data_IF_441923127378
#
_entry.id   IF_441923127378
#
_cell.length_a   1.000
_cell.length_b   1.000
_cell.length_c   1.000
_cell.angle_alpha   90.00
_cell.angle_beta   90.00
_cell.angle_gamma   90.00
#
_symmetry.space_group_name_H-M   'P 1'
#
loop_
_entity.id
_entity.type
_entity.pdbx_description
1 polymer ?
#
# COMPACT_ATOMS: atom_id res chain seq x y z
N UNK A 1 -0.84 -1.51 -36.25
CA UNK A 1 -1.23 -2.45 -34.71
C UNK A 1 0.08 -2.01 -34.02
N UNK A 2 0.41 -1.43 -32.98
CA UNK A 2 1.68 -1.57 -32.08
C UNK A 2 1.53 -2.38 -31.32
N UNK A 3 2.32 -3.73 -31.51
CA UNK A 3 2.51 -4.80 -31.31
C UNK A 3 3.80 -4.83 -30.26
N UNK A 4 3.27 -4.10 -28.00
CA UNK A 4 4.86 -4.59 -27.32
C UNK A 4 4.23 -5.82 -27.28
N UNK A 5 5.48 -6.49 -27.09
CA UNK A 5 6.02 -7.88 -26.57
C UNK A 5 5.48 -8.28 -25.20
N UNK A 6 4.58 -8.56 -24.94
CA UNK A 6 3.88 -9.30 -23.63
C UNK A 6 5.00 -9.40 -22.50
N UNK A 7 5.98 -9.63 -22.68
CA UNK A 7 7.43 -9.43 -22.12
C UNK A 7 7.60 -7.92 -21.42
N UNK A 8 7.64 -6.83 -22.26
CA UNK A 8 7.99 -5.81 -22.53
C UNK A 8 6.90 -4.76 -21.32
N UNK A 9 5.61 -5.35 -21.66
CA UNK A 9 4.45 -4.85 -20.69
C UNK A 9 4.13 -5.48 -19.42
N UNK A 10 4.85 -6.54 -18.84
CA UNK A 10 5.67 -6.80 -17.82
C UNK A 10 6.56 -5.76 -16.76
N UNK A 11 7.55 -5.69 -17.58
CA UNK A 11 8.60 -4.62 -17.16
C UNK A 11 8.20 -3.73 -16.58
N UNK A 12 7.52 -2.79 -17.79
CA UNK A 12 6.96 -1.33 -17.71
C UNK A 12 5.83 -1.43 -17.00
N UNK A 13 5.14 -2.20 -15.91
CA UNK A 13 4.41 -2.57 -15.11
C UNK A 13 5.24 -2.15 -13.71
N UNK A 14 5.92 -3.34 -13.82
CA UNK A 14 6.77 -3.77 -12.24
C UNK A 14 7.14 -1.82 -12.36
N UNK A 15 8.08 -1.71 -13.23
CA UNK A 15 8.87 -0.58 -13.11
C UNK A 15 7.76 0.90 -12.52
N UNK A 16 6.93 0.89 -13.76
CA UNK A 16 5.94 1.91 -13.15
C UNK A 16 4.99 1.75 -11.89
N UNK A 17 4.94 0.95 -11.68
CA UNK A 17 4.37 0.57 -10.25
C UNK A 17 5.26 0.39 -9.02
N UNK A 18 6.44 0.60 -9.06
CA UNK A 18 7.76 0.32 -8.12
C UNK A 18 7.94 1.88 -7.94
N UNK A 19 7.61 2.79 -8.85
CA UNK A 19 7.65 4.31 -8.48
C UNK A 19 6.42 4.64 -7.67
N UNK A 20 5.35 4.52 -8.18
CA UNK A 20 4.05 4.91 -6.61
C UNK A 20 5.02 3.85 -5.45
N UNK A 21 5.73 3.00 -5.35
CA UNK A 21 6.60 2.56 -3.93
C UNK A 21 7.51 3.79 -3.49
N UNK A 22 8.15 4.53 -4.38
CA UNK A 22 9.21 5.01 -4.15
C UNK A 22 9.53 5.97 -3.02
N UNK A 23 10.07 5.86 -1.83
CA UNK A 23 10.16 7.13 -0.55
C UNK A 23 9.88 8.48 -1.38
N UNK A 24 10.64 9.06 -2.22
CA UNK A 24 9.65 9.89 -2.94
C UNK A 24 8.27 10.32 -3.17
N UNK A 25 7.30 9.22 -3.58
CA UNK A 25 6.08 8.82 -3.29
C UNK A 25 5.40 8.53 -2.12
N UNK A 26 6.10 8.47 -0.89
CA UNK A 26 5.21 8.69 0.64
C UNK A 26 5.80 9.34 1.28
N UNK A 27 6.36 10.91 0.89
CA UNK A 27 6.22 11.88 1.68
C UNK A 27 5.46 13.26 1.33
N UNK A 28 5.17 13.52 2.68
CA UNK A 28 3.61 14.36 2.53
C UNK A 28 3.47 15.67 1.67
N UNK A 29 5.19 16.12 1.14
CA UNK A 29 4.77 17.70 1.48
C UNK A 29 5.45 18.62 0.13
N UNK A 30 4.86 18.10 -1.11
CA UNK A 30 5.63 18.51 -2.24
C UNK A 30 4.59 18.66 -3.39
N UNK A 31 3.76 19.73 -3.85
CA UNK A 31 3.07 19.82 -4.67
C UNK A 31 3.60 19.33 -6.26
N UNK A 32 4.64 19.33 -6.67
CA UNK A 32 5.34 18.63 -7.56
C UNK A 32 5.07 16.91 -7.18
N UNK A 33 4.92 16.56 -6.51
CA UNK A 33 4.51 15.10 -5.74
C UNK A 33 3.21 14.49 -7.03
N UNK A 34 2.41 15.65 -6.42
CA UNK A 34 1.09 15.08 -6.85
C UNK A 34 0.63 15.01 -8.59
N UNK A 35 1.37 16.30 -9.01
CA UNK A 35 2.28 16.38 -10.54
C UNK A 35 1.90 15.45 -11.35
N UNK A 36 3.41 15.00 -10.48
CA UNK A 36 4.15 13.14 -11.14
C UNK A 36 3.45 12.15 -10.89
N UNK A 37 2.22 11.96 -10.19
CA UNK A 37 1.58 11.16 -9.74
C UNK A 37 0.57 11.21 -10.58
N UNK A 38 0.22 12.39 -11.10
CA UNK A 38 -1.16 12.57 -12.03
C UNK A 38 -0.57 12.49 -13.36
N UNK A 39 1.04 12.67 -13.71
CA UNK A 39 1.38 11.96 -15.00
C UNK A 39 1.56 10.54 -15.13
N UNK A 40 1.91 9.72 -14.26
CA UNK A 40 2.39 8.44 -13.95
C UNK A 40 0.37 7.92 -14.18
N UNK A 41 -0.86 8.50 -13.67
CA UNK A 41 -1.89 7.59 -13.89
C UNK A 41 -2.22 7.95 -15.44
N UNK A 42 -1.97 9.20 -16.00
CA UNK A 42 -2.03 9.67 -17.00
C UNK A 42 -1.62 9.02 -18.29
N UNK A 43 -0.22 8.26 -18.23
CA UNK A 43 0.58 7.49 -18.79
C UNK A 43 0.18 6.05 -18.71
N UNK A 44 -0.68 5.56 -17.75
CA UNK A 44 -1.74 4.41 -17.32
C UNK A 44 -2.83 4.57 -18.44
N UNK A 45 -3.31 5.09 -18.43
CA UNK A 45 -4.61 5.95 -19.38
C UNK A 45 -4.41 5.69 -20.41
N UNK A 46 -2.77 6.31 -21.04
CA UNK A 46 -2.50 6.29 -22.67
C UNK A 46 -2.23 4.90 -22.53
N UNK A 47 -1.06 4.06 -22.40
CA UNK A 47 -0.90 2.69 -22.18
C UNK A 47 -2.33 1.86 -22.74
N UNK A 48 -3.62 1.97 -21.32
CA UNK A 48 -4.58 1.04 -21.71
C UNK A 48 -5.11 1.40 -22.84
N UNK A 49 -5.23 2.85 -23.71
CA UNK A 49 -6.09 2.89 -24.78
C UNK A 49 -4.83 3.14 -25.86
N UNK A 50 -3.90 2.63 -25.86
CA UNK A 50 -2.48 1.78 -27.47
C UNK A 50 -3.15 0.54 -27.05
N UNK A 51 -2.95 -0.05 -26.00
CA UNK A 51 -2.83 -1.34 -25.80
C UNK A 51 -4.07 -2.27 -24.84
N UNK A 52 -5.26 -2.78 -25.77
CA UNK A 52 -6.85 -3.01 -24.99
C UNK A 52 -6.41 -3.76 -23.93
N UNK A 53 -5.06 -4.85 -24.15
CA UNK A 53 -4.99 -6.18 -23.42
C UNK A 53 -4.06 -5.54 -22.03
N UNK A 54 -3.88 -4.74 -22.00
CA UNK A 54 -2.97 -4.05 -20.88
C UNK A 54 -3.29 -3.94 -19.83
N UNK A 55 -4.93 -3.66 -19.46
CA UNK A 55 -5.59 -3.68 -18.12
C UNK A 55 -5.57 -5.41 -17.29
N UNK A 56 -5.65 -6.34 -18.49
CA UNK A 56 -5.88 -7.79 -17.65
C UNK A 56 -4.81 -8.11 -17.66
N UNK A 57 -3.50 -7.94 -18.18
CA UNK A 57 -1.91 -8.10 -18.13
C UNK A 57 -1.61 -7.35 -16.84
N UNK A 58 -2.23 -6.11 -16.32
CA UNK A 58 -2.09 -5.13 -14.84
C UNK A 58 -2.42 -6.19 -14.07
N UNK A 59 -3.48 -6.92 -13.89
CA UNK A 59 -4.38 -7.65 -12.90
C UNK A 59 -3.03 -8.52 -12.94
N UNK A 60 -2.72 -9.37 -13.71
CA UNK A 60 -2.36 -10.81 -13.92
C UNK A 60 -0.94 -10.62 -12.68
N UNK A 61 0.11 -9.20 -13.58
CA UNK A 61 1.08 -9.04 -13.35
C UNK A 61 0.69 -8.55 -11.55
N UNK A 62 -0.06 -8.16 -11.17
CA UNK A 62 -0.60 -7.81 -9.64
C UNK A 62 -0.67 -8.36 -8.49
N UNK A 63 -1.41 -9.87 -9.54
CA UNK A 63 -1.62 -11.47 -8.98
C UNK A 63 -0.32 -11.75 -8.66
N UNK A 64 0.78 -12.04 -9.65
CA UNK A 64 2.10 -12.24 -9.26
C UNK A 64 3.32 -12.01 -8.20
N UNK A 65 2.83 -9.74 -7.89
CA UNK A 65 4.32 -9.52 -7.49
C UNK A 65 3.71 -8.74 -6.77
N UNK A 66 2.04 -8.82 -5.94
CA UNK A 66 1.66 -7.88 -5.26
C UNK A 66 0.97 -8.76 -4.19
N UNK A 67 1.41 -8.35 -2.85
CA UNK A 67 2.33 -7.66 -2.11
C UNK A 67 3.15 -9.19 -1.34
N UNK A 68 4.44 -8.99 -1.28
CA UNK A 68 5.40 -9.92 -0.86
C UNK A 68 5.41 -9.36 0.16
N UNK A 69 5.29 -9.37 1.30
CA UNK A 69 5.39 -9.12 2.98
C UNK A 69 6.66 -8.51 3.43
N UNK A 70 7.53 -7.69 2.93
CA UNK A 70 8.69 -7.32 2.56
C UNK A 70 8.85 -5.75 2.51
N UNK A 71 7.89 -4.80 2.25
CA UNK A 71 7.65 -3.42 1.97
C UNK A 71 7.21 -2.73 2.87
N UNK A 72 7.80 -1.83 3.16
CA UNK A 72 7.34 -0.76 4.37
C UNK A 72 5.36 -0.64 4.25
N UNK A 73 4.92 -0.29 5.09
CA UNK A 73 2.92 -0.20 4.98
C UNK A 73 2.40 1.07 4.53
N UNK A 74 3.87 2.12 4.49
CA UNK A 74 2.95 3.46 4.18
C UNK A 74 3.30 3.65 2.30
N UNK A 75 4.36 2.36 1.78
CA UNK A 75 4.63 2.27 0.80
C UNK A 75 3.29 1.61 -0.04
N UNK A 76 2.82 0.31 1.00
CA UNK A 76 2.02 -0.68 0.04
C UNK A 76 0.68 -0.13 0.75
N UNK A 77 0.38 0.81 1.62
CA UNK A 77 -0.91 1.54 1.72
C UNK A 77 -1.37 2.78 0.14
N UNK A 78 -0.42 3.33 -0.14
CA UNK A 78 0.06 4.45 -1.17
C UNK A 78 0.17 3.49 -2.47
N UNK A 79 0.71 2.31 -2.93
CA UNK A 79 0.62 1.54 -3.68
C UNK A 79 -1.12 1.52 -3.73
N UNK A 80 -2.11 0.83 -2.59
CA UNK A 80 -3.29 0.54 -3.00
C UNK A 80 -4.04 1.54 -2.79
N UNK A 81 -3.98 2.55 -2.29
CA UNK A 81 -4.38 3.84 -2.93
C UNK A 81 -4.56 4.51 -4.69
N UNK A 82 -3.63 4.43 -5.07
CA UNK A 82 -3.26 4.05 -6.36
C UNK A 82 -4.04 3.55 -7.23
N UNK A 83 -3.81 2.39 -6.66
CA UNK A 83 -4.70 1.25 -7.70
C UNK A 83 -5.79 1.28 -7.29
N UNK A 84 -6.79 1.68 -6.47
CA UNK A 84 -8.22 1.42 -5.95
C UNK A 84 -8.27 2.75 -7.11
N UNK A 85 -7.27 3.88 -7.23
CA UNK A 85 -8.01 5.00 -8.58
C UNK A 85 -7.73 4.86 -9.90
N UNK A 86 -6.96 3.55 -10.02
CA UNK A 86 -6.89 2.77 -11.26
C UNK A 86 -8.42 1.86 -11.71
N UNK A 87 -9.11 1.96 -10.57
CA UNK A 87 -10.41 1.05 -10.96
C UNK A 87 -11.69 1.86 -11.64
N UNK A 88 -11.19 3.23 -11.42
CA UNK A 88 -12.14 4.30 -12.25
C UNK A 88 -11.96 4.29 -14.01
N UNK A 89 -10.52 3.77 -14.56
CA UNK A 89 -10.40 4.12 -15.63
C UNK A 89 -9.92 2.19 -16.55
N UNK A 90 -10.21 1.91 -15.51
CA UNK A 90 -10.54 0.46 -16.36
C UNK A 90 -11.74 -0.56 -15.98
N UNK A 91 -12.50 -0.51 -15.80
CA UNK A 91 -14.15 -0.21 -15.17
C UNK A 91 -14.33 -2.17 -15.98
N UNK A 92 -14.07 -2.98 -16.73
CA UNK A 92 -14.16 -4.23 -17.25
C UNK A 92 -13.20 -5.04 -16.23
N UNK A 93 -12.06 -4.40 -15.31
CA UNK A 93 -10.93 -5.51 -14.38
C UNK A 93 -11.51 -4.81 -13.22
N UNK A 94 -12.24 -3.91 -12.75
CA UNK A 94 -12.22 -3.18 -11.48
C UNK A 94 -12.73 -4.42 -10.08
N UNK A 95 -13.79 -5.54 -10.44
CA UNK A 95 -13.96 -6.69 -9.45
C UNK A 95 -12.65 -7.25 -9.52
N UNK A 96 -12.03 -7.58 -10.37
CA UNK A 96 -10.54 -8.66 -10.50
C UNK A 96 -9.85 -7.84 -9.78
N UNK A 97 -9.43 -6.57 -10.18
CA UNK A 97 -8.37 -5.73 -9.06
C UNK A 97 -8.80 -5.65 -7.88
N UNK A 98 -10.18 -5.31 -7.55
CA UNK A 98 -10.67 -5.05 -6.11
C UNK A 98 -10.49 -6.46 -5.21
N UNK A 99 -11.00 -7.98 -5.95
CA UNK A 99 -10.79 -9.02 -5.10
C UNK A 99 -9.49 -9.27 -5.23
N UNK A 100 -8.12 -8.78 -5.93
CA UNK A 100 -7.17 -8.99 -5.61
C UNK A 100 -6.45 -8.07 -4.34
N UNK A 101 -6.76 -7.30 -4.47
CA UNK A 101 -6.32 -6.39 -3.15
C UNK A 101 -7.23 -6.74 -1.78
N UNK A 102 -8.53 -7.12 -2.03
CA UNK A 102 -9.32 -7.80 -0.75
C UNK A 102 -8.40 -9.20 -0.24
N UNK A 103 -8.24 -9.84 -1.22
CA UNK A 103 -7.67 -11.42 -1.22
C UNK A 103 -5.99 -11.05 -0.58
N UNK A 104 -5.44 -10.35 -1.29
CA UNK A 104 -4.07 -9.78 -0.34
C UNK A 104 -4.14 -9.31 1.35
N UNK A 105 -4.72 -8.15 1.22
CA UNK A 105 -5.72 -7.95 2.60
C UNK A 105 -5.89 -8.97 3.53
N UNK A 106 -6.33 -9.91 3.23
CA UNK A 106 -6.57 -11.10 3.75
C UNK A 106 -5.79 -12.01 4.61
N UNK A 107 -4.50 -12.22 3.12
CA UNK A 107 -3.24 -13.25 3.61
C UNK A 107 -2.99 -12.04 4.95
N UNK A 108 -2.25 -10.86 4.37
CA UNK A 108 -1.77 -10.49 5.61
C UNK A 108 -1.85 -10.52 6.75
N UNK A 109 -3.79 -10.36 7.34
CA UNK A 109 -4.33 -10.56 8.26
C UNK A 109 -4.15 -12.37 8.63
N UNK A 110 -4.22 -13.02 7.93
CA UNK A 110 -4.03 -14.60 8.23
C UNK A 110 -2.10 -14.79 8.32
N UNK A 111 -1.81 -14.15 8.40
CA UNK A 111 0.08 -13.88 8.82
C UNK A 111 0.25 -13.36 10.03
N UNK A 112 -0.79 -12.57 10.59
CA UNK A 112 -0.77 -11.98 11.51
C UNK A 112 -1.32 -12.70 12.82
N UNK A 113 -1.50 -13.62 13.57
CA UNK A 113 -1.38 -14.40 14.59
C UNK A 113 -2.01 -13.90 15.54
N UNK A 114 -2.82 -13.69 17.07
CA UNK A 114 -3.29 -12.73 17.68
C UNK A 114 -1.87 -13.08 19.05
N UNK A 115 -1.26 -14.00 19.00
CA UNK A 115 0.25 -14.50 19.58
C UNK A 115 0.52 -13.57 19.77
N UNK A 116 1.63 -13.65 18.05
CA UNK A 116 2.39 -12.32 17.94
C UNK A 116 2.63 -11.41 18.24
N UNK A 117 1.19 -10.77 18.21
CA UNK A 117 0.60 -9.27 18.08
C UNK A 117 0.91 -8.58 19.61
N UNK A 118 0.34 -9.72 20.11
CA UNK A 118 0.43 -9.64 21.97
C UNK A 118 1.80 -9.72 22.43
N UNK A 119 2.67 -10.38 21.97
CA UNK A 119 3.83 -10.78 22.60
C UNK A 119 5.05 -9.74 22.06
N UNK A 120 4.29 -8.81 21.02
CA UNK A 120 4.94 -7.31 19.88
C UNK A 120 5.00 -5.84 20.92
N UNK A 121 2.87 -6.23 21.65
CA UNK A 121 2.66 -5.32 22.12
C UNK A 121 3.10 -4.91 23.66
N UNK A 122 3.41 -6.45 24.18
CA UNK A 122 4.09 -6.44 25.35
C UNK A 122 5.37 -6.20 26.12
N UNK A 123 6.31 -6.74 24.75
CA UNK A 123 8.11 -6.53 24.59
C UNK A 123 8.35 -4.97 24.82
N UNK A 124 7.74 -4.16 23.94
CA UNK A 124 8.01 -2.73 24.18
C UNK A 124 7.22 -2.30 25.39
N UNK A 125 6.32 -2.57 26.40
CA UNK A 125 6.04 -2.28 27.58
C UNK A 125 6.78 -2.36 28.66
N UNK A 126 7.95 -3.73 28.34
CA UNK A 126 9.15 -3.85 29.51
C UNK A 126 10.23 -2.63 29.25
N UNK A 127 10.36 -2.06 28.29
CA UNK A 127 11.73 -1.36 27.85
C UNK A 127 11.09 0.17 28.40
N UNK A 128 9.89 0.66 28.00
CA UNK A 128 9.62 2.19 28.71
C UNK A 128 9.27 2.19 30.00
N UNK A 129 9.75 1.07 31.52
CA UNK A 129 9.28 0.70 32.53
C UNK A 129 10.45 1.12 33.44
N UNK A 130 11.39 1.63 32.40
CA UNK A 130 12.91 1.77 33.04
C UNK A 130 13.60 3.44 33.02
N UNK A 131 12.40 4.58 32.54
CA UNK A 131 12.42 5.26 32.94
C UNK A 131 12.16 6.42 34.09
N UNK A 132 12.80 6.10 35.00
CA UNK A 132 11.98 6.71 36.60
C UNK A 132 11.97 8.47 36.46
N UNK A 133 10.98 8.94 36.72
CA UNK A 133 10.47 10.04 37.38
C UNK A 133 10.18 11.35 36.40
N UNK A 134 8.68 11.49 36.47
CA UNK A 134 7.86 12.55 36.62
C UNK A 134 6.97 12.21 36.80
N UNK A 135 5.80 11.97 37.59
CA UNK A 135 4.21 11.56 38.22
C UNK A 135 4.26 13.19 38.64
N UNK A 136 3.72 13.88 36.97
CA UNK A 136 2.88 14.57 37.02
C UNK A 136 2.66 15.43 35.77
N UNK A 137 1.96 15.21 34.73
CA UNK A 137 1.15 16.03 34.03
C UNK A 137 0.05 15.13 32.55
N UNK A 138 -0.88 14.61 33.56
CA UNK A 138 -1.83 13.57 32.41
C UNK A 138 -2.82 14.84 32.55
N UNK A 139 -2.65 15.26 31.44
CA UNK A 139 -3.70 15.78 30.27
C UNK A 139 -3.34 16.43 29.19
N UNK A 140 -2.15 16.12 28.58
CA UNK A 140 -1.72 16.68 26.78
C UNK A 140 -0.70 16.03 26.54
N UNK A 141 -1.09 14.68 25.74
CA UNK A 141 -0.88 14.13 24.53
C UNK A 141 -1.55 12.58 24.24
N UNK A 142 -2.23 12.25 25.23
CA UNK A 142 -2.70 10.88 24.57
C UNK A 142 -3.70 10.53 23.86
N UNK A 143 -3.57 11.16 22.68
CA UNK A 143 -4.05 10.99 21.08
C UNK A 143 -3.22 10.75 20.22
N UNK A 144 -2.10 10.12 20.39
CA UNK A 144 -1.09 9.63 19.21
C UNK A 144 -0.45 8.57 19.15
N UNK A 145 -0.54 7.78 20.27
CA UNK A 145 0.38 6.37 20.77
C UNK A 145 -0.59 5.12 20.56
N UNK A 146 -2.44 5.11 21.18
CA UNK A 146 -3.08 4.19 21.03
C UNK A 146 -3.38 3.70 19.57
N UNK A 147 -3.31 4.78 18.78
CA UNK A 147 -3.91 4.06 17.45
C UNK A 147 -2.90 3.63 16.50
N UNK A 148 -1.90 3.13 16.75
CA UNK A 148 -0.24 2.35 16.29
C UNK A 148 -0.46 1.06 16.37
N UNK A 149 -0.25 0.32 15.63
CA UNK A 149 -0.41 -1.14 15.63
C UNK A 149 1.69 -1.16 15.89
N UNK A 150 2.00 -2.05 17.09
CA UNK A 150 3.09 -2.15 17.45
C UNK A 150 3.64 -3.66 16.33
N UNK A 151 2.78 -4.59 15.99
CA UNK A 151 3.12 -5.56 15.14
C UNK A 151 3.26 -4.68 13.69
N UNK A 152 4.20 -5.61 12.96
CA UNK A 152 4.63 -4.54 11.52
C UNK A 152 3.68 -5.22 10.33
N UNK A 153 3.11 -6.26 10.52
CA UNK A 153 2.33 -6.77 9.72
C UNK A 153 0.77 -6.24 10.14
N UNK A 154 0.24 -5.76 11.19
CA UNK A 154 -1.41 -5.42 11.20
C UNK A 154 -1.18 -3.64 11.30
N UNK A 155 0.21 -2.97 11.19
CA UNK A 155 0.23 -1.55 10.93
C UNK A 155 0.24 -1.61 9.63
N UNK A 156 0.89 -2.25 8.56
CA UNK A 156 0.67 -2.59 7.03
C UNK A 156 -0.93 -2.63 6.74
N UNK A 157 -1.89 -3.67 7.63
CA UNK A 157 -3.03 -4.03 7.36
C UNK A 157 -3.82 -2.83 7.34
N UNK A 158 -3.55 -2.13 8.78
CA UNK A 158 -4.12 -1.00 9.06
C UNK A 158 -4.63 0.53 7.89
N UNK A 159 -3.32 0.42 7.72
CA UNK A 159 -2.86 1.62 6.92
C UNK A 159 -3.21 1.71 5.26
N UNK A 160 -3.65 -0.26 4.95
CA UNK A 160 -4.00 -0.74 3.69
C UNK A 160 -5.93 -0.42 3.91
N UNK A 161 -6.05 -0.57 5.25
CA UNK A 161 -7.78 -0.64 5.04
C UNK A 161 -7.97 0.59 5.44
N UNK A 162 -7.53 1.57 5.88
CA UNK A 162 -7.73 3.17 5.65
C UNK A 162 -7.89 3.47 4.13
N UNK A 163 -7.40 3.36 3.48
CA UNK A 163 -7.54 3.13 2.01
C UNK A 163 -8.32 2.86 1.50
N UNK A 164 -8.85 1.76 1.66
CA UNK A 164 -10.35 1.67 1.28
C UNK A 164 -11.74 2.16 2.27
N UNK A 165 -11.67 2.75 3.04
CA UNK A 165 -13.00 3.68 3.72
C UNK A 165 -12.83 5.30 3.13
N UNK A 166 -11.78 5.72 2.67
CA UNK A 166 -11.84 7.13 1.87
C UNK A 166 -12.22 7.16 0.55
#
# INVERSE_FOLDING_TARGET
MVYIHPVFLRNIFVTLLGTFMSPDATSKETPQREEKLERLHELFKQLFKLVPTAPARLVEVLAEVFPYMKRDGSQQASLVGHLLRMTSYIPDHRLELLQLLAHRALQVDLHCPKDEIMDAEDAEGEDDAMEEGDIFEMEKMCESSADRMQHALAEILDKVLNEFYL
#
